data_IF_452331967290
#
_entry.id   IF_452331967290
#
_cell.length_a   1.000
_cell.length_b   1.000
_cell.length_c   1.000
_cell.angle_alpha   90.00
_cell.angle_beta   90.00
_cell.angle_gamma   90.00
#
_symmetry.space_group_name_H-M   'P 1'
#
loop_
_entity.id
_entity.type
_entity.pdbx_description
1 polymer ?
#
# COMPACT_ATOMS: atom_id res chain seq x y z
N UNK A 1 5.98 10.14 -5.44
CA UNK A 1 5.05 9.87 -6.51
C UNK A 1 5.30 11.58 -7.53
N UNK A 2 5.65 11.35 -8.64
CA UNK A 2 5.75 12.84 -9.80
C UNK A 2 4.10 12.59 -10.26
N UNK A 3 4.12 14.03 -10.78
CA UNK A 3 3.20 14.59 -11.69
C UNK A 3 3.42 14.49 -13.05
N UNK A 4 2.29 14.57 -13.51
CA UNK A 4 1.24 14.11 -13.55
C UNK A 4 1.08 12.64 -12.73
N UNK A 5 0.21 12.32 -11.71
CA UNK A 5 0.42 11.22 -11.02
C UNK A 5 -1.03 10.03 -11.89
N UNK A 6 -0.37 8.68 -12.03
CA UNK A 6 -1.67 7.74 -12.51
C UNK A 6 -1.28 6.76 -11.55
N UNK A 7 -3.21 6.74 -11.08
CA UNK A 7 -3.33 6.04 -10.10
C UNK A 7 -3.08 4.38 -10.47
N UNK A 8 -3.74 3.98 -11.07
CA UNK A 8 -3.29 2.77 -11.97
C UNK A 8 -1.90 2.23 -11.78
N UNK A 9 -0.69 2.91 -12.23
CA UNK A 9 0.41 2.59 -12.05
C UNK A 9 1.30 2.67 -10.44
N UNK A 10 0.60 3.92 -10.03
CA UNK A 10 1.66 4.21 -8.81
C UNK A 10 1.30 3.78 -7.72
N UNK A 11 -0.17 3.57 -7.55
CA UNK A 11 -0.94 2.88 -6.31
C UNK A 11 -0.06 1.60 -6.17
N UNK A 12 -0.26 0.20 -6.98
CA UNK A 12 -0.10 -1.01 -6.99
C UNK A 12 1.54 -1.34 -7.12
N UNK A 13 2.43 0.05 -7.67
CA UNK A 13 4.32 0.27 -7.16
C UNK A 13 4.52 0.86 -5.78
N UNK A 14 4.08 1.47 -5.30
CA UNK A 14 4.35 1.78 -3.92
C UNK A 14 3.77 0.74 -2.77
N UNK A 15 2.67 0.31 -2.93
CA UNK A 15 2.29 -1.11 -1.87
C UNK A 15 3.35 -1.85 -2.57
N UNK A 16 3.43 -2.37 -3.41
CA UNK A 16 4.86 -3.79 -3.79
C UNK A 16 5.98 -2.58 -3.28
N UNK A 17 6.91 -2.22 -3.67
CA UNK A 17 7.78 -1.79 -3.32
C UNK A 17 7.63 -1.37 -1.64
N UNK A 18 7.66 -0.47 -1.08
CA UNK A 18 7.55 0.22 0.00
C UNK A 18 6.45 -0.02 1.32
N UNK A 19 5.35 -0.50 0.87
CA UNK A 19 4.36 -1.34 2.05
C UNK A 19 4.78 -2.62 2.16
N UNK A 20 4.88 -3.19 1.00
CA UNK A 20 5.49 -4.89 1.20
C UNK A 20 6.63 -5.00 1.21
N UNK A 21 7.73 -4.81 0.20
CA UNK A 21 8.67 -5.15 0.12
C UNK A 21 9.45 -4.44 0.86
N UNK A 22 9.46 -2.99 1.16
CA UNK A 22 10.10 -2.76 2.70
C UNK A 22 10.26 -3.01 4.02
N UNK A 23 8.82 -3.33 4.34
CA UNK A 23 8.65 -4.23 5.39
C UNK A 23 9.16 -5.26 5.59
N UNK A 24 8.86 -6.29 4.57
CA UNK A 24 9.73 -7.89 4.38
C UNK A 24 11.02 -7.94 4.87
N UNK A 25 11.37 -6.19 4.21
CA UNK A 25 12.79 -6.17 4.24
C UNK A 25 13.12 -4.98 5.31
N UNK A 26 12.44 -6.04 6.24
CA UNK A 26 12.99 -5.23 7.96
C UNK A 26 13.28 -3.62 7.90
N UNK A 27 12.16 -3.06 7.34
CA UNK A 27 12.25 -1.33 7.32
C UNK A 27 10.62 -1.57 8.44
N UNK A 28 11.38 -0.80 9.66
CA UNK A 28 9.97 -0.94 10.98
C UNK A 28 8.99 0.35 10.14
N UNK A 29 9.09 1.46 9.21
CA UNK A 29 8.90 2.95 8.39
C UNK A 29 8.58 2.74 7.43
N UNK A 30 7.62 3.01 7.20
CA UNK A 30 7.61 3.59 5.27
C UNK A 30 6.73 4.91 5.75
N UNK A 31 7.63 5.71 4.94
CA UNK A 31 6.91 7.18 5.01
C UNK A 31 6.89 7.78 2.88
N UNK A 32 5.68 8.10 3.13
CA UNK A 32 5.83 9.19 1.62
C UNK A 32 5.86 10.46 1.51
N UNK A 33 6.59 10.85 1.07
CA UNK A 33 7.22 11.94 0.65
C UNK A 33 6.38 13.38 1.49
N UNK A 34 5.24 13.76 0.75
CA UNK A 34 5.32 15.53 0.78
C UNK A 34 3.35 14.76 1.11
N UNK A 35 3.17 15.42 2.38
CA UNK A 35 1.57 15.13 2.83
C UNK A 35 0.57 15.85 1.85
N UNK A 36 1.09 16.94 1.32
CA UNK A 36 -0.12 17.74 0.54
C UNK A 36 0.61 18.74 -0.33
N UNK A 37 0.08 18.67 -1.29
CA UNK A 37 0.71 19.77 -2.22
C UNK A 37 -0.68 20.55 -3.12
N UNK A 38 -0.32 22.25 -3.86
CA UNK A 38 -1.26 22.54 -4.37
C UNK A 38 -1.16 21.90 -5.99
N UNK A 39 -2.61 22.43 -6.45
CA UNK A 39 -2.39 21.96 -7.94
C UNK A 39 -1.19 22.84 -9.39
N UNK A 40 -0.55 23.44 -8.87
CA UNK A 40 0.72 23.79 -9.44
C UNK A 40 2.29 23.07 -8.88
N UNK A 41 2.28 22.20 -7.71
CA UNK A 41 3.36 21.15 -6.88
C UNK A 41 3.98 22.76 -6.87
N UNK A 42 3.44 24.02 -5.70
CA UNK A 42 4.90 24.87 -5.51
C UNK A 42 3.79 25.23 -3.98
N UNK A 43 5.12 25.32 -3.08
CA UNK A 43 6.29 25.77 -3.48
C UNK A 43 7.39 24.93 -3.85
N UNK A 44 8.66 24.72 -4.34
CA UNK A 44 9.73 23.94 -4.78
C UNK A 44 10.76 24.74 -4.76
N UNK A 45 11.93 24.09 -4.50
CA UNK A 45 13.27 24.95 -4.60
C UNK A 45 13.46 24.94 -5.93
N UNK A 46 13.80 26.32 -6.34
CA UNK A 46 13.92 26.73 -7.76
C UNK A 46 15.33 26.34 -8.21
N UNK A 47 16.78 26.23 -7.64
CA UNK A 47 18.11 25.60 -7.95
C UNK A 47 17.69 24.36 -7.35
N UNK A 48 17.14 23.23 -8.23
CA UNK A 48 17.09 21.44 -8.41
C UNK A 48 16.00 20.91 -7.51
N UNK A 49 15.04 21.76 -6.95
CA UNK A 49 13.68 21.06 -5.94
C UNK A 49 13.18 20.38 -7.39
N UNK A 50 12.25 19.23 -6.65
CA UNK A 50 11.52 18.66 -7.03
C UNK A 50 10.15 19.81 -7.78
N UNK A 51 10.13 20.05 -8.99
CA UNK A 51 8.83 20.56 -9.48
C UNK A 51 8.06 19.83 -10.09
N UNK A 52 7.76 18.72 -9.70
CA UNK A 52 6.66 17.60 -10.02
C UNK A 52 6.20 16.94 -8.71
N UNK A 53 6.77 17.46 -7.83
CA UNK A 53 5.83 16.19 -6.33
C UNK A 53 4.60 16.74 -6.06
N UNK A 54 4.20 15.44 -6.02
CA UNK A 54 2.60 15.42 -5.93
C UNK A 54 2.55 14.57 -3.98
N UNK A 55 2.20 15.57 -3.36
CA UNK A 55 1.77 15.25 -2.37
C UNK A 55 0.87 14.23 -2.21
N UNK A 56 0.48 13.40 -0.94
CA UNK A 56 -0.61 12.28 -0.66
C UNK A 56 -1.84 13.20 -0.79
N UNK A 57 -2.40 14.51 -0.65
CA UNK A 57 -3.21 14.84 -1.19
C UNK A 57 -3.21 15.93 -1.94
N UNK A 58 -3.85 16.38 -2.92
CA UNK A 58 -4.12 17.76 -3.59
C UNK A 58 -4.91 19.07 -2.74
N UNK A 59 -4.52 20.44 -2.38
CA UNK A 59 -5.32 21.04 -2.19
C UNK A 59 -5.75 22.02 -2.61
N UNK A 60 -6.37 22.31 -3.30
CA UNK A 60 -7.10 23.59 -4.00
C UNK A 60 -8.50 24.55 -4.02
N UNK A 61 -7.96 25.34 -2.64
CA UNK A 61 -8.78 26.30 -1.65
C UNK A 61 -9.37 25.18 -0.57
N UNK A 62 -10.42 25.03 -0.80
CA UNK A 62 -11.24 23.73 0.72
C UNK A 62 -11.33 22.35 -0.15
N UNK A 63 -11.25 22.31 -1.74
CA UNK A 63 -11.32 20.97 -2.40
C UNK A 63 -9.71 20.35 -2.10
N UNK A 64 -9.80 19.14 -1.25
CA UNK A 64 -9.01 17.95 -1.44
C UNK A 64 -9.72 16.70 -2.69
N UNK A 65 -8.57 16.82 -3.08
CA UNK A 65 -8.13 15.71 -3.51
C UNK A 65 -6.86 14.28 -3.52
N UNK A 66 -7.83 12.94 -3.19
CA UNK A 66 -6.86 12.33 -2.77
C UNK A 66 -5.85 11.57 -3.98
N UNK A 67 -4.49 11.54 -3.41
CA UNK A 67 -3.47 10.88 -4.87
C UNK A 67 -3.20 9.53 -4.02
N UNK A 68 -2.91 8.88 -5.15
CA UNK A 68 -2.28 7.38 -5.15
C UNK A 68 -1.37 7.22 -3.69
N UNK A 69 -0.72 8.19 -2.98
CA UNK A 69 0.05 8.26 -1.60
C UNK A 69 -0.53 8.31 -0.66
N UNK A 70 -1.75 8.93 -0.53
CA UNK A 70 -2.87 8.80 0.35
C UNK A 70 -3.58 7.42 0.42
N UNK A 71 -3.61 6.57 -0.83
CA UNK A 71 -4.51 5.61 -0.17
C UNK A 71 -3.08 4.26 0.14
N UNK A 72 -2.14 4.97 -0.51
CA UNK A 72 -0.90 3.43 -0.24
C UNK A 72 -0.78 3.11 1.34
N UNK A 73 -0.59 4.79 1.94
CA UNK A 73 -0.37 4.82 3.49
C UNK A 73 -1.91 4.73 4.28
N UNK A 74 -2.87 4.97 3.97
CA UNK A 74 -3.87 4.42 4.28
C UNK A 74 -3.83 2.82 4.29
N UNK A 75 -3.57 1.83 3.53
CA UNK A 75 -4.07 0.65 3.64
C UNK A 75 -3.36 0.02 4.63
N UNK A 76 -2.25 0.94 4.96
CA UNK A 76 -1.04 -0.10 6.43
C UNK A 76 -1.87 0.77 7.44
N UNK A 77 -1.50 2.07 7.27
CA UNK A 77 -1.46 2.93 8.70
C UNK A 77 -2.79 2.97 9.39
N UNK A 78 -4.08 3.14 8.83
CA UNK A 78 -5.39 2.25 9.66
C UNK A 78 -5.48 1.47 10.47
N UNK A 79 -4.47 0.08 10.50
CA UNK A 79 -4.56 -1.04 9.88
C UNK A 79 -3.79 -2.00 11.37
N UNK A 80 -2.26 -1.48 10.92
CA UNK A 80 -0.87 -1.42 11.81
C UNK A 80 -0.69 -0.48 12.16
N UNK A 81 -1.13 -0.45 13.20
CA UNK A 81 -0.45 -0.07 14.82
C UNK A 81 0.60 0.09 15.15
N UNK A 82 1.24 1.41 15.78
CA UNK A 82 2.13 1.12 16.67
C UNK A 82 2.34 0.52 17.41
N UNK A 83 3.58 -0.24 17.31
CA UNK A 83 3.53 -1.74 18.46
C UNK A 83 3.49 -3.16 17.74
N UNK A 84 2.74 -2.96 16.50
CA UNK A 84 2.37 -3.70 15.52
C UNK A 84 3.65 -4.70 15.18
N UNK A 85 3.68 -5.74 15.14
CA UNK A 85 4.67 -6.69 14.96
C UNK A 85 4.69 -7.31 13.70
N UNK A 86 5.57 -7.13 12.67
CA UNK A 86 5.58 -7.85 10.97
C UNK A 86 5.87 -9.72 11.48
N UNK A 87 4.81 -10.63 11.07
CA UNK A 87 4.86 -11.86 11.00
C UNK A 87 5.14 -12.85 10.00
N UNK A 88 5.32 -14.24 10.47
CA UNK A 88 5.52 -14.65 8.85
C UNK A 88 4.50 -14.76 7.84
N UNK A 89 4.38 -14.94 6.64
CA UNK A 89 3.66 -15.26 6.09
C UNK A 89 3.69 -15.82 4.53
N UNK A 90 3.50 -16.64 3.95
CA UNK A 90 3.15 -17.12 2.45
C UNK A 90 2.15 -17.48 1.78
N UNK A 91 2.74 -17.87 0.65
CA UNK A 91 2.01 -17.73 -0.83
C UNK A 91 2.10 -19.63 -1.09
N UNK A 92 0.88 -20.33 -0.82
CA UNK A 92 1.12 -21.70 -1.15
C UNK A 92 1.11 -22.00 -2.21
N UNK A 93 2.27 -21.83 -3.29
CA UNK A 93 3.25 -22.33 -4.43
C UNK A 93 2.71 -23.35 -4.88
N UNK A 94 2.27 -24.28 -5.53
CA UNK A 94 1.53 -25.19 -6.71
C UNK A 94 1.75 -24.17 -7.93
N UNK A 95 1.43 -22.88 -7.98
CA UNK A 95 1.44 -22.05 -9.51
C UNK A 95 3.03 -21.09 -9.29
N UNK A 96 4.11 -21.49 -9.74
CA UNK A 96 5.20 -20.18 -10.28
C UNK A 96 4.81 -19.25 -10.83
N UNK A 97 3.56 -18.31 -10.80
CA UNK A 97 2.77 -17.51 -10.90
C UNK A 97 2.36 -16.21 -10.07
N UNK A 98 2.56 -17.03 -8.68
CA UNK A 98 1.57 -16.01 -7.88
C UNK A 98 2.33 -14.49 -7.62
N UNK A 99 1.83 -13.56 -8.30
CA UNK A 99 1.52 -12.36 -8.76
C UNK A 99 0.47 -11.81 -7.28
N UNK A 100 0.21 -12.58 -6.13
CA UNK A 100 -0.39 -12.24 -4.75
C UNK A 100 1.10 -11.79 -4.02
N UNK A 101 1.63 -10.74 -3.91
CA UNK A 101 2.29 -10.30 -2.87
C UNK A 101 1.98 -9.80 -1.92
N UNK A 102 2.12 -10.14 -0.46
CA UNK A 102 1.54 -10.14 0.54
C UNK A 102 3.05 -9.68 1.39
N UNK A 103 2.11 -9.34 2.84
CA UNK A 103 2.81 -8.73 4.75
C UNK A 103 1.12 -8.72 5.30
N UNK A 104 2.10 -9.51 6.73
CA UNK A 104 1.23 -10.03 7.44
C UNK A 104 1.80 -9.25 8.82
N UNK A 105 0.99 -8.39 9.74
CA UNK A 105 1.44 -8.58 11.08
C UNK A 105 0.74 -8.65 12.76
N UNK A 106 0.95 -8.86 13.53
CA UNK A 106 0.37 -9.13 14.83
C UNK A 106 0.25 -7.93 15.30
N UNK A 107 -0.57 -7.53 15.33
CA UNK A 107 -1.23 -6.11 16.39
C UNK A 107 -1.06 -6.63 17.93
N UNK A 108 -0.66 -5.22 18.81
CA UNK A 108 -0.91 -5.22 20.33
C UNK A 108 -1.63 -5.79 20.73
N UNK A 109 -3.22 -5.65 19.97
CA UNK A 109 -4.59 -6.31 20.46
C UNK A 109 -5.32 -7.59 20.17
N UNK A 110 -3.62 -7.92 19.86
CA UNK A 110 -4.09 -9.58 19.86
C UNK A 110 -4.71 -9.62 18.18
N UNK A 111 -4.88 -8.91 17.41
CA UNK A 111 -5.79 -8.82 16.11
C UNK A 111 -4.42 -9.01 14.60
N UNK A 112 -4.88 -9.72 13.87
CA UNK A 112 -4.10 -10.24 13.06
C UNK A 112 -4.33 -9.17 11.30
N UNK A 113 -3.09 -8.66 10.81
CA UNK A 113 -3.39 -7.76 10.07
C UNK A 113 -2.64 -8.30 8.50
N UNK A 114 -3.76 -8.24 7.44
CA UNK A 114 -2.91 -9.13 6.27
C UNK A 114 -3.28 -7.68 4.74
N UNK A 115 -2.20 -7.58 4.36
CA UNK A 115 -2.02 -6.85 2.99
C UNK A 115 -1.65 -7.75 2.18
N UNK A 116 -2.28 -7.68 1.37
CA UNK A 116 -2.18 -8.90 -0.13
C UNK A 116 -2.87 -7.65 -0.96
N UNK A 117 -1.44 -7.49 -2.43
CA UNK A 117 -1.77 -6.87 -3.74
C UNK A 117 -1.82 -7.90 -4.39
N UNK A 118 -3.20 -7.72 -5.62
CA UNK A 118 -3.20 -8.50 -6.92
C UNK A 118 -2.15 -7.61 -7.74
N UNK A 119 -0.67 -7.89 -8.36
CA UNK A 119 -0.13 -7.62 -9.01
C UNK A 119 -0.13 -8.11 -10.72
N UNK A 120 -0.88 -9.06 -10.81
CA UNK A 120 -1.46 -9.16 -11.95
C UNK A 120 -2.38 -8.25 -13.06
N UNK A 121 -2.62 -8.96 -14.35
CA UNK A 121 -3.75 -7.63 -15.06
C UNK A 121 -5.30 -8.71 -15.35
N UNK A 122 -5.05 -9.46 -14.39
CA UNK A 122 -6.52 -10.39 -14.13
C UNK A 122 -7.17 -10.66 -12.99
N UNK A 123 -8.14 -10.76 -12.82
CA UNK A 123 -8.60 -11.35 -11.20
C UNK A 123 -8.10 -12.64 -10.54
N UNK A 124 -7.11 -12.03 -9.37
CA UNK A 124 -7.34 -13.49 -8.86
C UNK A 124 -7.90 -13.72 -7.68
N UNK A 125 -8.27 -15.18 -7.35
CA UNK A 125 -9.39 -16.18 -6.41
C UNK A 125 -7.88 -16.53 -5.23
N UNK A 126 -7.98 -16.01 -3.98
CA UNK A 126 -7.06 -16.85 -3.41
C UNK A 126 -8.15 -17.25 -2.03
N UNK A 127 -7.84 -18.38 -1.17
CA UNK A 127 -7.38 -18.10 0.49
C UNK A 127 -7.10 -17.76 1.46
N UNK A 128 -7.75 -17.00 2.31
CA UNK A 128 -6.72 -16.62 3.28
C UNK A 128 -6.54 -17.43 4.40
N UNK A 129 -5.56 -18.47 5.02
CA UNK A 129 -5.47 -19.20 5.88
C UNK A 129 -4.67 -18.86 7.07
N UNK A 130 -5.31 -19.01 7.91
CA UNK A 130 -4.71 -18.79 9.47
C UNK A 130 -4.73 -20.24 10.31
N UNK A 131 -4.46 -20.86 10.33
CA UNK A 131 -5.04 -22.48 11.65
C UNK A 131 -6.19 -23.35 11.11
N UNK A 132 -6.94 -23.01 11.63
CA UNK A 132 -8.39 -23.59 10.88
C UNK A 132 -9.20 -23.07 9.97
N UNK A 133 -9.05 -21.47 10.55
CA UNK A 133 -9.59 -20.72 9.78
C UNK A 133 -9.27 -20.42 7.90
N UNK A 134 -10.34 -20.34 7.25
CA UNK A 134 -10.17 -20.23 5.99
C UNK A 134 -11.59 -19.59 4.87
N UNK A 135 -10.72 -18.12 4.70
CA UNK A 135 -11.65 -17.35 4.31
C UNK A 135 -11.76 -16.91 2.56
N UNK A 136 -12.37 -17.68 1.63
CA UNK A 136 -12.45 -17.44 0.17
C UNK A 136 -12.12 -15.43 0.02
N UNK A 137 -11.22 -15.74 -0.94
CA UNK A 137 -11.16 -14.09 -1.20
C UNK A 137 -11.11 -13.54 -2.81
N UNK A 138 -11.44 -12.63 -3.19
CA UNK A 138 -10.96 -12.22 -4.77
C UNK A 138 -10.96 -10.59 -4.56
N UNK A 139 -9.48 -10.46 -5.64
CA UNK A 139 -9.39 -9.30 -5.71
C UNK A 139 -9.10 -8.82 -7.24
N UNK A 140 -9.72 -7.88 -7.41
CA UNK A 140 -9.36 -7.38 -9.33
C UNK A 140 -8.13 -6.98 -9.30
N UNK A 141 -7.35 -7.17 -11.07
CA UNK A 141 -6.20 -6.71 -11.34
C UNK A 141 -5.80 -5.50 -10.72
N UNK A 142 -4.46 -5.08 -9.86
CA UNK A 142 -3.76 -4.06 -9.37
C UNK A 142 -4.43 -3.52 -8.23
N UNK A 143 -5.34 -4.64 -7.84
CA UNK A 143 -6.10 -4.25 -6.55
C UNK A 143 -5.60 -4.93 -5.31
N UNK A 144 -5.61 -4.23 -4.26
CA UNK A 144 -5.30 -4.04 -2.89
C UNK A 144 -6.59 -4.68 -1.59
N UNK A 145 -6.07 -5.64 -1.28
CA UNK A 145 -7.25 -5.96 0.07
C UNK A 145 -5.95 -5.57 1.25
N UNK A 146 -6.91 -5.24 2.54
CA UNK A 146 -6.66 -5.03 3.83
C UNK A 146 -7.59 -5.69 4.12
N UNK A 147 -7.17 -7.51 4.95
CA UNK A 147 -7.98 -7.84 5.95
C UNK A 147 -7.67 -7.99 7.41
N UNK A 148 -8.64 -7.82 8.34
CA UNK A 148 -8.21 -7.40 9.78
C UNK A 148 -8.98 -8.73 10.35
N UNK A 149 -8.49 -9.79 11.27
CA UNK A 149 -9.34 -10.33 12.15
C UNK A 149 -8.93 -10.66 13.31
#
# INVERSE_FOLDING_TARGET
MGAPGKFERDFPDHIKKLTIGATRNWARTVLEWNLTSNPQNRPFTDRGGCDRCLGGVTLDGDKVTRNAAYYVVAHASKFVRPGSVRIASGVDVSAADSQLLNVAFLRPDGKKVLIVLNDSEVEKKFTIQDGALATPVSLKAGSVGTFVW
#
